data_IF_169832241480
#
_entry.id   IF_169832241480
#
_cell.length_a   1.000
_cell.length_b   1.000
_cell.length_c   1.000
_cell.angle_alpha   90.00
_cell.angle_beta   90.00
_cell.angle_gamma   90.00
#
_symmetry.space_group_name_H-M   'P 1'
#
loop_
_entity.id
_entity.type
_entity.pdbx_description
1 polymer ?
#
# COMPACT_ATOMS: atom_id res chain seq x y z
N UNK A 1 22.97 4.63 -22.85
CA UNK A 1 22.14 3.51 -22.08
C UNK A 1 21.39 3.91 -20.82
N UNK A 2 20.16 3.74 -21.52
CA UNK A 2 19.02 4.09 -20.67
C UNK A 2 18.62 2.83 -19.42
N UNK A 3 18.94 3.35 -18.68
CA UNK A 3 18.74 2.01 -17.49
C UNK A 3 17.55 1.83 -17.80
N UNK A 4 16.26 0.77 -17.93
CA UNK A 4 15.44 0.83 -17.81
C UNK A 4 15.22 0.58 -16.01
N UNK A 5 13.90 1.49 -15.99
CA UNK A 5 13.60 2.22 -14.48
C UNK A 5 13.13 0.94 -14.07
N UNK A 6 13.49 0.38 -13.27
CA UNK A 6 13.24 -0.51 -12.33
C UNK A 6 11.91 -0.18 -11.74
N UNK A 7 10.66 -0.62 -11.56
CA UNK A 7 9.18 -0.29 -10.83
C UNK A 7 9.35 -1.41 -9.43
N UNK A 8 8.75 -0.47 -8.62
CA UNK A 8 8.47 -1.25 -7.02
C UNK A 8 6.93 -1.29 -7.18
N UNK A 9 6.39 -2.29 -6.45
CA UNK A 9 4.88 -2.40 -5.76
C UNK A 9 4.65 -3.17 -4.81
N UNK A 10 4.02 -2.51 -4.22
CA UNK A 10 2.96 -3.39 -3.32
C UNK A 10 1.46 -3.79 -3.39
N UNK A 11 1.49 -5.32 -3.02
CA UNK A 11 -0.18 -5.76 -3.24
C UNK A 11 -0.75 -5.18 -1.76
N UNK A 12 -1.71 -4.71 -1.81
CA UNK A 12 -3.29 -4.42 -0.72
C UNK A 12 -3.71 -5.69 -0.86
N UNK A 13 -3.89 -6.18 1.08
CA UNK A 13 -4.48 -7.12 1.44
C UNK A 13 -5.52 -6.94 2.38
N UNK A 14 -6.56 -7.18 2.13
CA UNK A 14 -7.85 -6.84 3.02
C UNK A 14 -8.34 -5.75 2.38
N UNK A 15 -9.70 -5.47 2.84
CA UNK A 15 -10.34 -3.57 2.34
C UNK A 15 -11.23 -3.79 1.47
N UNK A 16 -11.21 -2.60 0.95
CA UNK A 16 -12.04 -2.29 0.24
C UNK A 16 -10.81 -2.41 -1.23
N UNK A 17 -9.65 -2.35 -1.16
CA UNK A 17 -9.04 -2.56 -2.54
C UNK A 17 -8.16 -3.70 -2.14
N UNK A 18 -8.32 -5.12 -1.97
CA UNK A 18 -7.63 -5.86 -1.47
C UNK A 18 -7.66 -6.26 -3.30
N UNK A 19 -6.14 -7.40 -3.61
CA UNK A 19 -5.53 -7.95 -4.36
C UNK A 19 -4.66 -6.41 -5.65
N UNK A 20 -5.04 -5.27 -5.43
CA UNK A 20 -4.55 -4.15 -6.06
C UNK A 20 -2.76 -4.31 -5.85
N UNK A 21 -2.37 -3.03 -6.43
CA UNK A 21 -1.13 -3.09 -6.67
C UNK A 21 -0.77 -1.41 -6.08
N UNK A 22 -0.17 -1.23 -5.39
CA UNK A 22 0.62 0.39 -5.53
C UNK A 22 2.22 0.49 -5.64
N UNK A 23 1.64 1.47 -6.87
CA UNK A 23 3.39 1.95 -6.61
C UNK A 23 4.06 2.63 -5.85
N UNK A 24 5.07 1.89 -5.91
CA UNK A 24 6.03 2.81 -4.61
C UNK A 24 7.87 2.72 -4.87
N UNK A 25 7.86 2.81 -6.70
CA UNK A 25 9.05 3.14 -6.89
C UNK A 25 9.82 4.36 -6.92
N UNK A 26 10.83 4.62 -5.80
CA UNK A 26 11.10 5.60 -4.82
C UNK A 26 11.24 6.11 -3.88
N UNK A 27 10.18 5.30 -3.31
CA UNK A 27 9.55 5.73 -1.75
C UNK A 27 10.86 4.98 -0.94
N UNK A 28 10.96 6.35 0.19
CA UNK A 28 12.04 6.07 0.90
C UNK A 28 11.65 4.54 2.15
N UNK A 29 12.30 4.02 2.69
CA UNK A 29 12.43 3.08 4.14
C UNK A 29 11.16 3.45 4.92
N UNK A 30 11.61 5.22 5.14
CA UNK A 30 10.32 5.42 6.03
C UNK A 30 8.97 6.00 5.62
N UNK A 31 8.86 6.10 4.40
CA UNK A 31 7.92 6.27 3.33
C UNK A 31 6.70 5.01 3.23
N UNK A 32 7.57 3.60 3.19
CA UNK A 32 6.90 2.64 3.45
C UNK A 32 7.21 1.71 4.62
N UNK A 33 7.48 2.17 5.65
CA UNK A 33 7.56 2.04 6.82
C UNK A 33 6.06 2.78 7.32
N UNK A 34 5.65 3.95 6.86
CA UNK A 34 4.36 4.59 7.12
C UNK A 34 3.19 4.63 6.56
N UNK A 35 3.19 3.61 5.53
CA UNK A 35 2.07 3.21 4.81
C UNK A 35 1.64 4.33 3.79
N UNK A 36 0.33 4.29 3.64
CA UNK A 36 -0.69 5.22 2.74
C UNK A 36 -2.20 4.96 2.94
N UNK A 37 -2.84 6.37 3.53
CA UNK A 37 -3.87 6.60 3.23
C UNK A 37 -4.61 6.64 1.48
N UNK A 38 -4.89 5.59 1.10
CA UNK A 38 -4.92 5.54 -0.64
C UNK A 38 -6.78 5.93 -0.78
N UNK A 39 -6.88 7.21 -1.88
CA UNK A 39 -8.29 7.73 -2.29
C UNK A 39 -9.10 6.16 -2.69
N UNK A 40 -10.26 5.86 -2.11
CA UNK A 40 -10.99 5.34 -2.96
C UNK A 40 -12.59 5.32 -2.66
N UNK A 41 -13.26 5.37 -3.27
CA UNK A 41 -15.00 5.14 -3.51
C UNK A 41 -15.65 4.07 -2.78
N UNK A 42 -14.76 2.80 -2.66
CA UNK A 42 -15.22 1.78 -2.65
C UNK A 42 -15.45 1.44 -0.62
N UNK A 43 -14.50 2.08 0.12
CA UNK A 43 -14.33 2.14 1.66
C UNK A 43 -16.26 2.88 2.40
N UNK A 44 -15.56 2.61 3.39
CA UNK A 44 -16.73 2.72 4.42
C UNK A 44 -17.51 4.18 3.77
N UNK A 45 -16.88 5.11 3.37
CA UNK A 45 -16.89 6.72 3.74
C UNK A 45 -17.27 6.89 2.48
N UNK A 46 -17.46 6.17 1.43
CA UNK A 46 -17.85 6.72 0.09
C UNK A 46 -17.09 7.33 -1.07
N UNK A 47 -17.65 8.20 -1.49
CA UNK A 47 -16.69 9.04 -2.75
C UNK A 47 -15.99 10.35 -1.86
N UNK A 48 -14.61 9.84 -2.34
CA UNK A 48 -13.84 10.68 -1.08
C UNK A 48 -13.03 10.55 -0.16
N UNK A 49 -13.28 9.34 0.21
CA UNK A 49 -12.84 8.12 1.47
C UNK A 49 -11.62 7.78 0.96
N UNK A 50 -11.00 7.64 2.20
CA UNK A 50 -9.69 6.73 1.87
C UNK A 50 -9.63 5.18 2.95
N UNK A 51 -8.89 4.43 2.05
CA UNK A 51 -8.75 3.22 3.01
C UNK A 51 -6.93 3.55 3.37
N UNK A 52 -6.70 3.19 4.64
CA UNK A 52 -5.44 3.03 4.59
C UNK A 52 -4.83 1.61 4.51
N UNK A 53 -3.16 1.57 4.36
CA UNK A 53 -2.87 0.18 4.44
C UNK A 53 -1.41 0.60 4.50
N UNK A 54 -0.82 -0.18 5.50
CA UNK A 54 1.08 0.01 6.05
C UNK A 54 1.67 -1.51 5.69
N UNK A 55 2.31 -1.44 5.99
CA UNK A 55 3.23 -2.78 6.20
C UNK A 55 3.37 -3.41 7.34
N UNK A 56 2.79 -4.80 6.99
CA UNK A 56 2.41 -5.66 8.05
C UNK A 56 3.23 -5.95 9.60
N UNK A 57 2.69 -5.35 10.25
CA UNK A 57 3.67 -5.23 12.31
C UNK A 57 4.44 -6.27 12.42
N UNK A 58 4.10 -7.76 12.28
CA UNK A 58 4.53 -9.10 12.72
C UNK A 58 5.10 -9.88 11.75
N UNK A 59 5.85 -9.85 10.44
CA UNK A 59 6.42 -10.04 9.05
C UNK A 59 7.57 -10.36 9.39
N UNK A 60 8.45 -10.97 9.97
CA UNK A 60 9.71 -10.85 10.22
C UNK A 60 10.64 -11.36 8.72
N UNK A 61 9.65 -11.87 7.88
CA UNK A 61 10.20 -12.15 6.15
C UNK A 61 10.50 -11.24 5.50
N UNK A 62 11.85 -10.85 4.98
CA UNK A 62 12.35 -9.88 3.76
C UNK A 62 11.25 -10.66 2.28
N UNK A 63 10.83 -11.46 2.33
CA UNK A 63 9.55 -11.52 1.20
C UNK A 63 8.47 -11.30 1.13
N UNK A 64 8.19 -10.75 2.13
CA UNK A 64 6.38 -10.21 2.41
C UNK A 64 6.58 -8.78 2.17
N UNK A 65 7.67 -7.76 2.28
CA UNK A 65 7.82 -6.61 2.14
C UNK A 65 7.42 -6.15 1.28
N UNK A 66 6.45 -6.63 0.07
CA UNK A 66 5.41 -6.46 -1.30
C UNK A 66 4.18 -6.19 -0.28
N UNK A 67 3.48 -6.68 0.29
CA UNK A 67 2.59 -6.93 1.05
C UNK A 67 2.40 -5.61 2.04
N UNK A 68 0.97 -5.06 1.75
CA UNK A 68 0.77 -3.76 2.64
C UNK A 68 -0.86 -4.60 3.37
N UNK A 69 -1.19 -4.65 4.41
CA UNK A 69 -2.54 -5.25 4.81
C UNK A 69 -3.20 -3.50 5.29
N UNK A 70 -4.82 -4.21 5.37
CA UNK A 70 -5.61 -3.04 5.25
C UNK A 70 -5.92 -2.60 6.91
N UNK A 71 -5.41 -1.09 7.42
CA UNK A 71 -5.62 -0.69 8.34
C UNK A 71 -6.96 -0.23 9.12
N UNK A 72 -7.49 0.23 8.16
CA UNK A 72 -8.94 0.75 8.00
C UNK A 72 -9.14 1.73 7.12
N UNK A 73 -10.34 2.34 7.51
CA UNK A 73 -11.18 3.76 6.18
C UNK A 73 -10.78 4.93 7.29
N UNK A 74 -10.61 5.46 6.54
CA UNK A 74 -10.68 7.03 7.21
C UNK A 74 -11.39 8.20 6.31
N UNK A 75 -12.18 9.44 6.44
CA UNK A 75 -12.71 10.08 5.88
C UNK A 75 -12.00 11.10 4.89
#
# INVERSE_FOLDING_TARGET
>A
MTTDAHREFVTLLGGPLDGQQLEVTGWSDTDRGTGVAHLTDRGQFGPGGRAMYGPAESDPAPETTDRWVWEGDCP
#
